data_IF_336510991075
#
_entry.id   IF_336510991075
#
_cell.length_a   1.000
_cell.length_b   1.000
_cell.length_c   1.000
_cell.angle_alpha   90.00
_cell.angle_beta   90.00
_cell.angle_gamma   90.00
#
_symmetry.space_group_name_H-M   'P 1'
#
loop_
_entity.id
_entity.type
_entity.pdbx_description
1 polymer ?
#
# COMPACT_ATOMS: atom_id res chain seq x y z
N UNK A 1 4.18 12.14 12.14
CA UNK A 1 3.32 11.87 10.96
C UNK A 1 3.86 11.05 9.66
N UNK A 2 2.96 10.27 9.18
CA UNK A 2 3.83 9.57 8.07
C UNK A 2 4.40 10.40 7.24
N UNK A 3 5.19 10.01 6.71
CA UNK A 3 6.13 10.73 5.40
C UNK A 3 5.83 9.66 3.92
N UNK A 4 4.67 10.19 3.13
CA UNK A 4 3.93 9.80 2.30
C UNK A 4 4.87 9.62 1.04
N UNK A 5 5.80 10.66 1.46
CA UNK A 5 6.63 11.50 -0.30
C UNK A 5 7.78 10.35 0.09
N UNK A 6 8.54 9.87 0.67
CA UNK A 6 9.26 8.93 1.08
C UNK A 6 8.55 7.21 0.61
N UNK A 7 7.50 6.86 0.93
CA UNK A 7 6.99 5.76 0.52
C UNK A 7 6.76 5.60 -1.28
N UNK A 8 6.16 6.71 -1.34
CA UNK A 8 5.98 7.20 -2.94
C UNK A 8 7.74 6.80 -3.67
N UNK A 9 8.73 7.18 -3.47
CA UNK A 9 10.09 7.18 -3.61
C UNK A 9 10.51 5.38 -3.67
N UNK A 10 9.91 5.23 -3.05
CA UNK A 10 10.45 3.58 -2.74
C UNK A 10 9.37 2.57 -3.40
N UNK A 11 8.36 3.09 -3.63
CA UNK A 11 7.66 2.45 -4.62
C UNK A 11 8.08 2.43 -5.82
N UNK A 12 8.34 3.85 -6.39
CA UNK A 12 8.97 4.26 -7.54
C UNK A 12 9.87 3.41 -7.91
N UNK A 13 11.52 2.93 -7.16
CA UNK A 13 11.94 2.12 -7.01
C UNK A 13 12.12 0.97 -7.28
N UNK A 14 10.92 0.50 -7.08
CA UNK A 14 10.72 -0.91 -6.83
C UNK A 14 9.73 -1.22 -8.22
N UNK A 15 8.83 -0.35 -8.64
CA UNK A 15 8.54 -0.45 -9.94
C UNK A 15 9.53 -0.68 -10.99
N UNK A 16 10.40 0.89 -10.55
CA UNK A 16 11.37 0.38 -11.77
C UNK A 16 12.40 -0.69 -11.63
N UNK A 17 12.79 -1.55 -10.44
CA UNK A 17 13.67 -2.28 -10.79
C UNK A 17 13.05 -3.96 -11.17
N UNK A 18 11.68 -3.63 -11.39
CA UNK A 18 10.71 -4.78 -11.50
C UNK A 18 10.39 -4.40 -13.14
N UNK A 19 10.45 -3.69 -13.85
CA UNK A 19 9.82 -2.99 -14.75
C UNK A 19 8.23 -2.92 -14.66
N UNK A 20 7.63 -2.33 -14.22
CA UNK A 20 6.21 -2.51 -13.58
C UNK A 20 5.87 -0.92 -13.76
N UNK A 21 4.44 -1.37 -14.66
CA UNK A 21 3.96 0.23 -14.40
C UNK A 21 2.82 0.81 -13.33
N UNK A 22 2.86 -0.38 -12.96
CA UNK A 22 1.80 -0.41 -11.63
C UNK A 22 1.72 -1.60 -10.64
N UNK A 23 1.31 -1.89 -9.35
CA UNK A 23 0.75 -2.37 -8.59
C UNK A 23 -0.46 -2.52 -7.74
N UNK A 24 -1.05 -3.37 -7.80
CA UNK A 24 -2.40 -4.00 -7.11
C UNK A 24 -1.83 -4.51 -5.60
N UNK A 25 -2.27 -3.70 -4.97
CA UNK A 25 -2.47 -4.35 -3.16
C UNK A 25 -3.75 -4.69 -2.97
N UNK A 26 -3.96 -6.16 -2.76
CA UNK A 26 -5.30 -7.26 -3.01
C UNK A 26 -5.29 -7.21 -1.24
N UNK A 27 -4.17 -6.74 -0.52
CA UNK A 27 -4.71 -7.11 0.97
C UNK A 27 -4.42 -5.69 1.51
N UNK A 28 -5.11 -6.03 2.58
CA UNK A 28 -5.60 -4.55 3.42
C UNK A 28 -4.44 -3.72 4.20
N UNK A 29 -3.28 -4.56 4.73
CA UNK A 29 -1.97 -4.36 4.95
C UNK A 29 -1.35 -3.53 3.83
N UNK A 30 -1.42 -3.63 2.93
CA UNK A 30 -0.70 -3.03 1.73
C UNK A 30 -1.33 -1.96 1.32
N UNK A 31 -2.41 -1.55 1.73
CA UNK A 31 -2.97 -0.36 1.74
C UNK A 31 -2.64 0.54 2.41
N UNK A 32 -2.29 -0.25 3.79
CA UNK A 32 -2.14 1.09 5.16
C UNK A 32 -1.27 0.84 4.91
N UNK A 33 -0.04 0.25 4.40
CA UNK A 33 1.14 0.86 4.29
C UNK A 33 1.37 1.81 3.10
N UNK A 34 0.76 2.03 2.26
CA UNK A 34 0.85 3.12 0.86
C UNK A 34 0.34 4.42 1.46
N UNK A 35 -0.64 4.46 2.30
CA UNK A 35 -1.69 5.52 2.56
C UNK A 35 -1.45 6.08 3.54
N UNK A 36 -1.37 5.53 4.38
CA UNK A 36 -0.67 5.80 6.14
C UNK A 36 -1.42 5.38 7.14
N UNK A 37 -2.90 5.22 6.68
CA UNK A 37 -4.04 5.31 7.44
C UNK A 37 -4.08 4.21 8.28
N UNK A 38 -4.95 4.26 9.49
CA UNK A 38 -5.05 3.02 10.43
C UNK A 38 -6.54 2.17 9.31
N UNK A 39 -6.27 0.71 8.45
CA UNK A 39 -7.43 -0.22 7.99
C UNK A 39 -7.93 -0.94 9.37
N UNK A 40 -9.21 0.04 9.56
CA UNK A 40 -10.38 -1.52 10.58
C UNK A 40 -10.08 -2.52 9.86
N UNK A 41 -9.28 -3.74 10.11
CA UNK A 41 -9.59 -5.19 9.90
C UNK A 41 -10.40 -5.86 10.25
N UNK A 42 -12.03 -5.68 9.77
CA UNK A 42 -12.24 -6.61 10.27
C UNK A 42 -11.56 -7.98 10.13
N UNK A 43 -11.83 -8.92 11.27
CA UNK A 43 -11.07 -10.25 11.39
C UNK A 43 -11.67 -11.36 10.34
N UNK A 44 -12.56 -11.03 10.04
CA UNK A 44 -13.59 -12.09 9.20
C UNK A 44 -14.16 -11.67 8.16
N UNK A 45 -13.78 -10.36 7.38
CA UNK A 45 -13.73 -9.74 5.97
C UNK A 45 -12.48 -10.00 5.14
N UNK A 46 -13.02 -11.09 4.20
CA UNK A 46 -11.60 -11.15 2.82
C UNK A 46 -11.27 -9.89 2.74
N UNK A 47 -12.15 -8.94 2.35
CA UNK A 47 -11.45 -7.36 2.01
C UNK A 47 -11.76 -6.46 2.61
N UNK A 48 -10.47 -5.83 2.76
CA UNK A 48 -10.77 -4.15 3.55
C UNK A 48 -11.27 -3.34 2.53
N UNK A 49 -12.27 -2.67 2.97
CA UNK A 49 -12.63 -1.32 2.71
C UNK A 49 -11.77 0.19 3.19
N UNK A 50 -11.50 0.57 2.01
CA UNK A 50 -10.86 2.20 1.72
C UNK A 50 -11.79 2.91 0.88
#
# INVERSE_FOLDING_TARGET
MVDLDARADRLDAYLADRGLEAVWFAAPNGFAWLVGGDNVVDADAPHGVA
#
